data_IF_257716927476
#
_entry.id   IF_257716927476
#
_cell.length_a   1.000
_cell.length_b   1.000
_cell.length_c   1.000
_cell.angle_alpha   90.00
_cell.angle_beta   90.00
_cell.angle_gamma   90.00
#
_symmetry.space_group_name_H-M   'P 1'
#
loop_
_entity.id
_entity.type
_entity.pdbx_description
1 polymer ?
#
# COMPACT_ATOMS: atom_id res chain seq x y z
N UNK A 1 0.38 4.56 -13.79
CA UNK A 1 1.44 3.43 -13.67
C UNK A 1 1.54 2.78 -14.65
N UNK A 2 3.22 2.76 -14.33
CA UNK A 2 3.41 1.73 -15.83
C UNK A 2 4.05 0.34 -15.25
N UNK A 3 3.73 -0.30 -16.36
CA UNK A 3 3.66 -1.81 -16.25
C UNK A 3 5.18 -2.97 -17.53
N UNK A 4 6.32 -3.31 -17.46
CA UNK A 4 6.99 -3.71 -18.14
C UNK A 4 6.77 -5.09 -18.35
N UNK A 5 6.09 -4.98 -19.54
CA UNK A 5 5.20 -6.61 -20.14
C UNK A 5 6.34 -7.79 -20.18
N UNK A 6 7.44 -7.84 -20.37
CA UNK A 6 8.31 -8.89 -20.00
C UNK A 6 8.59 -9.34 -19.06
N UNK A 7 8.70 -8.85 -17.82
CA UNK A 7 9.01 -9.19 -16.62
C UNK A 7 7.65 -9.04 -15.73
N UNK A 8 6.37 -8.23 -16.25
CA UNK A 8 5.45 -8.15 -15.41
C UNK A 8 5.47 -7.26 -13.99
N UNK A 9 6.75 -6.56 -13.99
CA UNK A 9 7.51 -5.25 -12.94
C UNK A 9 6.06 -4.17 -12.97
N UNK A 10 5.66 -4.14 -11.84
CA UNK A 10 4.89 -2.41 -12.24
C UNK A 10 5.35 -1.20 -11.40
N UNK A 11 5.23 -0.14 -11.78
CA UNK A 11 5.78 1.07 -11.65
C UNK A 11 4.85 2.26 -11.05
N UNK A 12 4.73 2.79 -10.08
CA UNK A 12 3.97 3.62 -9.66
C UNK A 12 4.34 5.00 -9.88
N UNK A 13 3.65 5.91 -11.16
CA UNK A 13 4.56 6.97 -11.46
C UNK A 13 3.86 7.98 -10.60
N UNK A 14 2.60 8.06 -10.36
CA UNK A 14 1.44 9.01 -9.51
C UNK A 14 0.72 8.59 -8.76
N UNK A 15 0.26 8.93 -7.44
CA UNK A 15 -0.35 8.52 -6.84
C UNK A 15 -1.13 9.49 -5.52
N UNK A 16 -2.23 9.96 -5.97
CA UNK A 16 -3.06 10.67 -5.24
C UNK A 16 -3.70 10.32 -4.18
N UNK A 17 -4.43 11.27 -2.58
CA UNK A 17 -5.40 10.80 -1.74
C UNK A 17 -5.82 11.95 -1.59
N UNK A 18 -7.19 11.74 -1.54
CA UNK A 18 -7.85 12.87 -0.91
C UNK A 18 -9.03 12.46 0.16
N UNK A 19 -8.64 13.13 1.61
CA UNK A 19 -8.99 12.69 2.41
C UNK A 19 -10.21 14.13 2.82
N UNK A 20 -11.67 13.74 3.49
CA UNK A 20 -12.16 14.09 4.50
C UNK A 20 -12.09 13.86 6.03
N UNK A 21 -11.78 14.15 6.90
CA UNK A 21 -11.76 14.14 8.32
C UNK A 21 -12.25 15.40 9.32
N UNK A 22 -12.96 16.09 8.21
CA UNK A 22 -13.52 17.30 8.87
C UNK A 22 -12.52 18.39 9.44
N UNK A 23 -12.47 18.78 11.18
CA UNK A 23 -12.15 20.01 11.46
C UNK A 23 -10.67 18.46 12.19
N UNK A 24 -9.15 18.80 11.50
CA UNK A 24 -8.38 17.85 12.36
C UNK A 24 -7.84 18.55 13.25
N UNK A 25 -7.80 17.67 14.57
CA UNK A 25 -7.39 18.06 15.78
C UNK A 25 -5.89 18.19 15.89
N UNK A 26 -5.06 18.15 14.81
CA UNK A 26 -3.77 18.31 15.06
C UNK A 26 -3.65 17.99 13.24
N UNK A 27 -3.37 18.69 12.73
CA UNK A 27 -3.04 18.57 11.63
C UNK A 27 -1.99 18.14 10.70
N UNK A 28 -0.87 18.35 11.78
CA UNK A 28 0.72 17.79 11.23
C UNK A 28 0.42 16.05 11.40
N UNK A 29 -0.01 15.90 12.31
CA UNK A 29 -0.21 14.32 12.33
C UNK A 29 -1.21 13.72 11.35
N UNK A 30 -1.97 14.62 11.06
CA UNK A 30 -3.32 14.30 10.54
C UNK A 30 -2.43 13.92 8.79
N UNK A 31 -1.35 14.90 8.23
CA UNK A 31 -1.13 14.52 7.55
C UNK A 31 -0.30 13.05 7.20
N UNK A 32 0.79 13.15 8.28
CA UNK A 32 1.27 12.36 8.22
C UNK A 32 0.83 10.78 8.61
N UNK A 33 -0.74 10.72 8.77
CA UNK A 33 -1.24 9.55 8.95
C UNK A 33 -1.76 9.35 7.48
N UNK A 34 -2.31 10.74 6.51
CA UNK A 34 -2.41 9.95 4.80
C UNK A 34 -1.44 9.92 4.27
N UNK A 35 -0.22 9.70 4.78
CA UNK A 35 0.85 9.48 3.72
C UNK A 35 1.05 8.13 4.10
N UNK A 36 1.28 7.95 5.34
CA UNK A 36 1.62 6.43 6.18
C UNK A 36 0.51 5.60 5.70
N UNK A 37 -0.89 5.86 5.41
CA UNK A 37 -1.52 4.79 4.82
C UNK A 37 -1.46 5.11 3.00
N UNK A 38 -1.03 5.77 2.42
CA UNK A 38 -0.93 6.16 1.14
C UNK A 38 0.41 5.07 0.74
N UNK A 39 1.63 4.64 1.24
CA UNK A 39 2.53 4.29 1.35
C UNK A 39 2.19 2.66 1.85
N UNK A 40 1.30 2.32 3.26
CA UNK A 40 1.20 1.38 3.37
C UNK A 40 0.27 0.46 2.13
N UNK A 41 -0.90 1.31 1.79
CA UNK A 41 -1.93 0.92 0.47
C UNK A 41 -1.02 0.60 -0.96
N UNK A 42 0.07 1.34 -1.21
CA UNK A 42 1.06 0.91 -2.29
C UNK A 42 1.75 -0.54 -1.80
N UNK A 43 2.21 -0.76 -0.83
CA UNK A 43 2.76 -1.92 -0.33
C UNK A 43 1.95 -3.19 -0.73
N UNK A 44 0.61 -2.93 0.47
CA UNK A 44 -0.58 -4.04 0.14
C UNK A 44 -0.57 -4.62 -1.52
N UNK A 45 -0.87 -3.55 -2.15
CA UNK A 45 -1.25 -3.95 -3.50
C UNK A 45 -0.15 -3.91 -4.41
N UNK A 46 1.10 -4.07 -4.42
CA UNK A 46 2.17 -4.14 -5.36
C UNK A 46 3.33 -5.27 -4.72
N UNK A 47 3.43 -5.13 -3.40
CA UNK A 47 4.36 -6.07 -2.72
C UNK A 47 3.86 -7.09 -1.40
N UNK A 48 3.26 -6.78 -0.97
CA UNK A 48 2.11 -7.73 -0.07
C UNK A 48 1.70 -9.23 -0.51
N UNK A 49 2.05 -9.91 0.12
CA UNK A 49 1.16 -11.46 -0.04
C UNK A 49 1.15 -12.06 1.40
N UNK A 50 0.21 -13.12 1.29
CA UNK A 50 0.41 -14.49 2.31
C UNK A 50 0.01 -15.38 1.32
N UNK A 51 1.03 -15.98 1.59
CA UNK A 51 1.42 -17.56 0.86
C UNK A 51 1.16 -18.12 1.61
N UNK A 52 -0.39 -19.63 1.41
CA UNK A 52 -0.36 -20.68 2.57
C UNK A 52 -0.02 -21.77 1.80
N UNK A 53 -0.13 -22.85 2.31
CA UNK A 53 0.18 -24.44 2.00
C UNK A 53 -1.29 -24.56 1.98
N UNK A 54 -1.42 -26.55 1.58
CA UNK A 54 -2.92 -27.05 1.44
C UNK A 54 -3.38 -27.17 2.71
N UNK A 55 -2.15 -27.05 3.29
CA UNK A 55 -2.88 -27.08 5.22
C UNK A 55 -3.22 -26.00 5.98
N UNK A 56 -2.61 -25.03 5.06
CA UNK A 56 -3.23 -23.71 5.80
C UNK A 56 -2.22 -23.23 6.25
N UNK A 57 -0.81 -23.66 6.12
CA UNK A 57 0.29 -22.90 7.01
C UNK A 57 0.70 -21.95 6.16
N UNK A 58 0.86 -20.19 7.30
CA UNK A 58 1.41 -19.40 6.21
C UNK A 58 3.16 -19.88 5.86
N UNK A 59 3.15 -19.73 4.40
CA UNK A 59 4.79 -20.25 3.79
C UNK A 59 6.12 -19.10 4.36
N UNK A 60 5.65 -17.48 4.01
CA UNK A 60 5.63 -16.22 4.30
C UNK A 60 5.61 -15.35 5.49
N UNK A 61 5.82 -16.22 6.69
CA UNK A 61 5.11 -15.20 7.91
C UNK A 61 6.05 -14.06 8.60
N UNK A 62 7.09 -13.48 7.55
CA UNK A 62 7.89 -12.21 7.64
C UNK A 62 8.25 -11.55 6.75
#
# INVERSE_FOLDING_TARGET
>A
VEVDTQTGQVTCTDLVMAVDCGIAINPVTATGQVEGGMVQALGYALCEEMVYDDAGRLLNPR
#
